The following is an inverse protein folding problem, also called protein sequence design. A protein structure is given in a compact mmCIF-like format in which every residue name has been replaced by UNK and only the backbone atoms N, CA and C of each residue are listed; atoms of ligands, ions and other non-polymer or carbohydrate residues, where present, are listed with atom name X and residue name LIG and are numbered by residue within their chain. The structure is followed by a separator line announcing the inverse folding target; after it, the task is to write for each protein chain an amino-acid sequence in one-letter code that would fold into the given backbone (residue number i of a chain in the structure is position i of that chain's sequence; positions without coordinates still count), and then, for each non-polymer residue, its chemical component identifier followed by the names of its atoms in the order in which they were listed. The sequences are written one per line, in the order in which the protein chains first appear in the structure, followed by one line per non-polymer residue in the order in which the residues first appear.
data_IF_783889959767
#
_entry.id   IF_783889959767
#
_cell.length_a   1.000
_cell.length_b   1.000
_cell.length_c   1.000
_cell.angle_alpha   90.00
_cell.angle_beta   90.00
_cell.angle_gamma   90.00
#
_symmetry.space_group_name_H-M   'P 1'
#
loop_
_entity.id
_entity.type
_entity.pdbx_description
1 polymer ?
#
# COMPACT_ATOMS: atom_id res chain seq x y z
N UNK A 1 -2.81 -13.81 5.49
CA UNK A 1 -3.77 -14.55 4.68
C UNK A 1 -3.61 -14.49 3.64
N UNK A 2 -3.98 -12.80 2.96
CA UNK A 2 -4.11 -12.08 1.77
C UNK A 2 -2.57 -12.40 1.15
N UNK A 3 -1.64 -11.94 1.92
CA UNK A 3 0.11 -12.29 1.64
C UNK A 3 0.22 -13.52 1.10
N UNK A 4 -0.05 -14.29 1.95
CA UNK A 4 0.20 -16.15 1.23
C UNK A 4 -0.66 -16.60 0.08
N UNK A 5 -1.75 -16.27 -0.11
CA UNK A 5 -2.63 -16.13 -1.85
C UNK A 5 -1.45 -15.46 -2.67
N UNK A 6 -0.75 -13.96 -2.35
CA UNK A 6 0.09 -13.74 -3.36
C UNK A 6 1.20 -13.95 -3.46
N UNK A 7 1.66 -15.19 -2.60
CA UNK A 7 3.17 -15.36 -2.78
C UNK A 7 3.03 -17.04 -3.16
N UNK A 8 1.88 -17.57 -3.11
CA UNK A 8 1.29 -18.98 -3.92
C UNK A 8 1.31 -18.55 -5.35
N UNK A 9 0.16 -17.45 -5.58
CA UNK A 9 0.11 -17.10 -7.21
C UNK A 9 1.63 -17.06 -7.52
N UNK A 10 2.77 -16.01 -6.76
CA UNK A 10 3.75 -15.69 -7.44
C UNK A 10 4.37 -16.95 -7.76
N UNK A 11 4.27 -17.94 -6.89
CA UNK A 11 5.55 -19.23 -7.36
C UNK A 11 4.71 -19.91 -8.56
N UNK A 12 3.31 -20.02 -8.60
CA UNK A 12 2.58 -20.52 -9.60
C UNK A 12 3.20 -20.00 -10.85
N UNK A 13 3.16 -18.66 -11.15
CA UNK A 13 3.64 -17.87 -12.49
C UNK A 13 4.88 -18.16 -12.76
N UNK A 14 5.44 -18.43 -11.67
CA UNK A 14 7.19 -18.54 -11.73
C UNK A 14 7.52 -19.61 -12.56
N UNK A 15 7.19 -21.06 -12.30
CA UNK A 15 6.67 -22.46 -12.68
C UNK A 15 6.00 -22.25 -14.02
N UNK A 16 4.92 -21.54 -14.01
CA UNK A 16 4.23 -20.88 -15.82
C UNK A 16 5.29 -20.19 -16.56
N UNK A 17 5.95 -19.76 -16.30
CA UNK A 17 7.42 -18.78 -17.16
C UNK A 17 8.38 -19.40 -17.30
N UNK A 18 8.81 -20.92 -16.87
CA UNK A 18 9.96 -21.47 -16.64
C UNK A 18 10.90 -21.27 -16.05
N UNK A 19 10.25 -20.10 -14.61
CA UNK A 19 11.18 -20.44 -13.67
C UNK A 19 11.30 -21.38 -12.60
N UNK A 20 11.91 -21.81 -11.70
CA UNK A 20 12.03 -22.10 -10.45
C UNK A 20 10.79 -21.68 -9.55
N UNK A 21 10.13 -22.36 -9.11
CA UNK A 21 8.38 -22.22 -8.41
C UNK A 21 9.17 -20.56 -7.41
N UNK A 22 10.50 -21.28 -6.64
CA UNK A 22 10.97 -20.57 -5.99
C UNK A 22 11.92 -19.54 -6.05
N UNK A 23 12.08 -19.17 -7.34
CA UNK A 23 13.15 -18.46 -7.79
C UNK A 23 12.97 -17.08 -6.96
N UNK A 24 13.95 -16.29 -6.21
CA UNK A 24 13.73 -15.21 -5.60
C UNK A 24 13.59 -14.06 -6.48
N UNK A 25 14.14 -13.97 -7.66
CA UNK A 25 13.99 -13.02 -8.72
C UNK A 25 12.19 -12.15 -8.87
N UNK A 26 11.62 -13.19 -9.07
CA UNK A 26 10.50 -13.08 -9.47
C UNK A 26 9.55 -12.74 -8.56
N UNK A 27 9.77 -13.08 -6.84
CA UNK A 27 9.73 -12.51 -6.14
C UNK A 27 9.73 -10.91 -5.38
N UNK A 28 11.01 -10.54 -5.97
CA UNK A 28 11.24 -9.03 -5.65
C UNK A 28 11.01 -8.70 -7.15
N UNK A 29 10.94 -8.52 -8.19
CA UNK A 29 10.00 -8.15 -9.15
C UNK A 29 8.90 -7.83 -8.92
N UNK A 30 7.98 -8.82 -8.03
CA UNK A 30 6.47 -8.71 -7.64
C UNK A 30 6.72 -7.27 -6.90
N UNK A 31 7.38 -7.58 -5.75
CA UNK A 31 7.35 -6.62 -4.58
C UNK A 31 7.88 -5.10 -4.57
N UNK A 32 8.99 -4.94 -6.28
CA UNK A 32 9.01 -3.57 -6.08
C UNK A 32 7.89 -2.95 -7.47
N UNK A 33 6.95 -4.11 -8.06
CA UNK A 33 6.05 -3.62 -8.38
C UNK A 33 5.52 -2.99 -6.96
N UNK A 34 4.51 -3.26 -6.78
CA UNK A 34 3.57 -3.64 -5.70
C UNK A 34 4.40 -1.88 -4.60
N UNK A 35 5.36 -1.57 -4.34
CA UNK A 35 5.92 -0.92 -4.19
C UNK A 35 5.53 0.40 -4.51
N UNK A 36 5.91 0.37 -6.62
CA UNK A 36 5.91 1.65 -6.69
C UNK A 36 4.65 1.70 -6.89
N UNK A 37 3.23 0.72 -6.92
CA UNK A 37 1.89 1.44 -6.77
C UNK A 37 1.73 1.48 -5.02
N UNK A 38 2.18 1.16 -4.23
CA UNK A 38 2.07 1.88 -2.72
C UNK A 38 2.75 3.18 -3.09
N UNK A 39 4.04 3.69 -3.85
CA UNK A 39 4.44 5.09 -3.92
C UNK A 39 3.40 5.65 -4.43
N UNK A 40 2.49 5.79 -6.34
CA UNK A 40 1.66 6.13 -6.20
C UNK A 40 0.37 6.53 -5.40
N UNK A 41 0.30 5.23 -4.74
CA UNK A 41 -1.21 5.51 -3.65
C UNK A 41 -0.81 6.28 -2.64
N UNK A 42 0.68 6.77 -2.28
CA UNK A 42 1.25 7.63 -1.75
C UNK A 42 1.12 9.35 -1.92
N UNK A 43 1.37 9.21 -3.41
CA UNK A 43 1.22 10.99 -4.28
C UNK A 43 -0.57 11.02 -4.33
N UNK A 44 -0.71 9.89 -4.83
CA UNK A 44 -2.90 10.23 -4.88
C UNK A 44 -3.11 11.03 -3.19
N UNK A 45 -3.04 10.00 -1.95
CA UNK A 45 -3.43 10.40 -1.31
C UNK A 45 -2.63 11.71 -0.59
N UNK A 46 -1.68 12.18 -0.79
CA UNK A 46 -0.88 13.65 -0.29
C UNK A 46 -1.96 14.88 -1.31
N UNK A 47 -2.27 14.43 -2.31
CA UNK A 47 -2.87 15.43 -3.06
C UNK A 47 -4.18 15.40 -2.83
N UNK A 48 -4.95 14.00 -2.11
CA UNK A 48 -6.15 14.34 -1.58
C UNK A 48 -5.96 15.12 -0.24
N UNK A 49 -5.42 15.53 0.25
CA UNK A 49 -5.14 16.37 1.82
C UNK A 49 -5.05 17.64 1.20
N UNK A 50 -5.54 17.97 -0.10
CA UNK A 50 -4.92 19.72 -1.17
C UNK A 50 -3.63 20.00 -1.12
N UNK A 51 -2.41 18.82 -0.57
CA UNK A 51 -0.99 19.73 -0.83
C UNK A 51 -0.88 20.42 -2.17
N UNK A 52 0.24 21.20 -2.47
CA UNK A 52 0.52 21.33 -4.07
C UNK A 52 1.24 20.21 -4.47
N UNK A 53 1.14 19.42 -5.86
CA UNK A 53 1.35 18.83 -6.46
C UNK A 53 2.67 18.55 -6.38
N UNK A 54 3.43 19.50 -6.26
CA UNK A 54 5.32 19.63 -5.94
C UNK A 54 5.52 18.72 -4.90
N UNK A 55 4.73 19.16 -3.97
CA UNK A 55 4.90 18.91 -2.41
C UNK A 55 5.07 16.98 -1.99
N UNK A 56 3.43 16.80 -2.97
CA UNK A 56 2.91 15.37 -2.73
C UNK A 56 4.02 14.66 -3.57
N UNK A 57 4.38 15.30 -5.01
CA UNK A 57 5.56 14.28 -5.76
C UNK A 57 6.74 14.30 -5.30
N UNK A 58 7.57 15.46 -4.58
CA UNK A 58 8.86 15.20 -3.94
C UNK A 58 8.41 14.25 -2.50
N UNK A 59 7.56 14.30 -1.20
CA UNK A 59 7.06 13.55 -0.77
C UNK A 59 7.32 11.94 -1.12
N UNK A 60 6.23 11.91 -2.20
CA UNK A 60 6.08 10.07 -2.73
C UNK A 60 7.56 9.92 -3.28
N UNK A 61 8.77 10.37 -3.90
CA UNK A 61 9.49 10.00 -3.80
C UNK A 61 10.58 9.86 -3.25
N UNK A 62 10.46 10.95 -2.08
CA UNK A 62 11.27 10.47 -0.94
C UNK A 62 10.61 9.28 -0.09
N UNK A 63 9.18 8.80 -0.37
CA UNK A 63 8.74 7.92 0.71
C UNK A 63 9.42 6.31 -0.53
N UNK A 64 9.81 6.70 -1.97
CA UNK A 64 10.09 5.63 -2.59
C UNK A 64 11.57 5.22 -2.56
N UNK A 65 12.16 6.04 -2.01
CA UNK A 65 13.58 5.80 -1.79
C UNK A 65 14.09 5.74 -0.40
N UNK A 66 13.05 5.92 0.98
CA UNK A 66 13.16 5.84 2.45
C UNK A 66 14.34 4.03 2.10
N UNK A 67 15.82 4.07 2.88
CA UNK A 67 15.48 2.92 3.14
C UNK A 67 15.17 2.14 4.40
N UNK A 68 13.98 2.34 5.17
CA UNK A 68 13.16 1.88 6.03
C UNK A 68 12.37 0.84 4.86
N UNK A 69 11.92 1.19 3.99
CA UNK A 69 11.32 0.19 2.57
C UNK A 69 11.57 -0.40 2.14
N UNK A 70 13.53 -0.34 2.17
CA UNK A 70 14.37 -1.53 1.53
C UNK A 70 14.33 -2.75 1.84
N UNK A 71 14.02 -2.89 3.75
CA UNK A 71 14.11 -4.38 4.38
C UNK A 71 12.95 -4.95 3.72
N UNK A 72 11.84 -4.45 4.14
CA UNK A 72 10.25 -5.05 3.22
C UNK A 72 9.95 -5.37 1.95
N UNK A 73 11.10 -4.56 1.07
CA UNK A 73 10.76 -4.73 -0.76
C UNK A 73 12.21 -5.92 -0.70
N UNK A 74 13.10 -5.81 0.08
CA UNK A 74 13.90 -6.95 -0.19
C UNK A 74 14.00 -8.65 0.55
N UNK A 75 12.68 -8.00 1.65
CA UNK A 75 12.77 -9.87 2.24
C UNK A 75 10.87 -9.70 1.28
N UNK A 76 11.59 -10.98 0.93
CA UNK A 76 9.86 -11.80 0.31
C UNK A 76 8.73 -11.81 1.08
N UNK A 77 9.14 -12.23 2.17
CA UNK A 77 7.95 -11.57 3.76
C UNK A 77 7.70 -10.75 4.03
N UNK A 78 7.94 -9.44 3.49
CA UNK A 78 7.80 -8.06 3.88
C UNK A 78 6.85 -7.59 2.48
N UNK A 79 6.10 -8.92 1.86
CA UNK A 79 4.86 -8.81 0.91
C UNK A 79 3.70 -7.54 1.69
N UNK A 80 3.72 -8.45 2.62
CA UNK A 80 2.46 -8.45 3.88
C UNK A 80 2.28 -6.36 4.25
N UNK A 81 3.63 -6.15 4.29
CA UNK A 81 3.61 -4.88 4.55
C UNK A 81 3.60 -4.06 3.66
N UNK A 82 3.75 -4.08 2.37
CA UNK A 82 3.90 -3.21 1.21
C UNK A 82 2.23 -3.21 0.86
N UNK A 83 1.49 -4.38 0.69
CA UNK A 83 0.19 -4.42 0.93
C UNK A 83 -0.48 -3.92 1.91
N UNK A 84 -0.43 -3.87 3.15
CA UNK A 84 -0.89 -3.08 3.78
C UNK A 84 -1.29 -1.75 3.54
N UNK A 85 0.30 -1.17 3.77
CA UNK A 85 0.34 0.35 3.49
C UNK A 85 -0.30 0.94 2.36
N UNK A 86 -0.20 0.30 0.98
CA UNK A 86 -0.35 0.80 -0.01
C UNK A 86 -2.82 0.59 -0.26
N UNK A 87 -2.75 -0.48 0.53
CA UNK A 87 -4.63 -0.56 0.51
C UNK A 87 -4.77 0.22 1.80
N UNK A 88 -4.14 0.64 2.65
CA UNK A 88 -4.50 1.69 3.92
C UNK A 88 -3.94 2.98 3.36
N UNK A 89 -2.99 3.12 2.40
CA UNK A 89 -3.34 4.77 1.84
C UNK A 89 -4.46 5.04 0.48
N UNK A 90 -4.50 3.81 -0.26
CA UNK A 90 -6.29 3.81 -0.62
C UNK A 90 -7.61 3.89 0.00
N UNK A 91 -7.65 3.15 0.79
CA UNK A 91 -8.53 3.37 2.07
C UNK A 91 -8.87 4.92 2.41
N UNK A 92 -7.72 5.27 3.17
CA UNK A 92 -7.78 7.08 3.40
C UNK A 92 -8.25 8.03 2.90
N UNK A 93 -7.98 7.57 0.82
CA UNK A 93 -7.68 8.55 0.10
C UNK A 93 -9.34 8.40 -0.12
N UNK A 94 -9.94 7.23 -0.31
CA UNK A 94 -10.98 7.24 -0.55
C UNK A 94 -12.32 7.88 0.53
N UNK A 95 -11.59 7.68 1.66
CA UNK A 95 -12.54 8.39 3.08
C UNK A 95 -12.85 9.80 2.80
N UNK A 96 -11.30 10.27 2.55
CA UNK A 96 -10.82 12.13 2.31
C UNK A 96 -11.80 12.39 1.28
N UNK A 97 -11.62 11.49 0.30
CA UNK A 97 -12.59 12.22 -1.34
C UNK A 97 -14.12 11.64 -1.05
N UNK A 98 -14.78 11.35 0.12
CA UNK A 98 -16.17 11.11 0.76
C UNK A 98 -16.75 10.19 -0.56
N UNK A 99 -15.92 9.08 -1.44
CA UNK A 99 -16.33 7.75 -2.36
C UNK A 99 -17.15 7.25 -1.03
N UNK A 100 -17.43 6.14 -1.99
CA UNK A 100 -18.26 4.85 -1.46
C UNK A 100 -17.86 4.18 -0.15
N UNK A 101 -18.41 4.48 1.00
CA UNK A 101 -18.15 3.94 2.10
C UNK A 101 -17.84 2.09 1.69
N UNK A 102 -18.53 1.41 1.14
CA UNK A 102 -18.55 0.46 0.49
C UNK A 102 -16.77 -0.36 0.43
N UNK A 103 -16.83 0.72 -0.92
CA UNK A 103 -15.30 0.52 -1.59
C UNK A 103 -14.31 1.11 -0.94
N UNK A 104 -14.26 1.98 0.11
CA UNK A 104 -13.60 1.91 1.27
C UNK A 104 -13.04 1.01 2.52
N UNK A 105 -14.22 0.45 2.60
CA UNK A 105 -13.99 -0.79 3.54
C UNK A 105 -13.64 -1.59 3.35
N UNK A 106 -13.45 -2.62 2.12
CA UNK A 106 -13.16 -3.14 1.21
C UNK A 106 -11.69 -3.19 1.02
N UNK A 107 -11.23 -1.41 0.74
CA UNK A 107 -9.79 -1.47 0.76
C UNK A 107 -9.04 -1.55 2.19
N UNK A 108 -9.96 -1.60 3.42
CA UNK A 108 -9.51 -1.48 4.41
C UNK A 108 -9.52 -2.89 5.02
N UNK A 109 -10.18 -3.96 4.70
CA UNK A 109 -10.48 -5.18 5.03
C UNK A 109 -9.55 -6.24 3.99
N UNK A 110 -8.78 -5.77 2.67
CA UNK A 110 -7.49 -6.17 2.06
C UNK A 110 -6.48 -5.57 2.98
N UNK A 111 -6.60 -4.23 3.04
CA UNK A 111 -5.14 -3.93 4.56
C UNK A 111 -5.32 -4.73 5.31
N UNK A 112 -6.03 -5.17 6.21
CA UNK A 112 -5.86 -5.92 7.33
C UNK A 112 -6.02 -7.25 7.19
N UNK A 113 -6.30 -7.92 5.97
CA UNK A 113 -5.66 -9.32 5.45
C UNK A 113 -4.73 -9.69 5.19
N UNK A 114 -3.80 -8.20 4.71
CA UNK A 114 -2.52 -8.59 4.45
C UNK A 114 -1.66 -8.40 5.59
N UNK A 115 -1.88 -7.32 6.87
CA UNK A 115 -0.98 -7.31 7.79
C UNK A 115 -1.93 -6.69 8.88
N UNK A 116 -2.02 -7.71 10.33
CA UNK A 116 -2.98 -6.89 11.18
C UNK A 116 -2.21 -5.46 11.74
N UNK A 117 -1.09 -4.83 11.39
CA UNK A 117 -0.92 -3.68 11.60
C UNK A 117 -1.65 -2.39 11.05
N UNK A 118 -2.10 -2.66 9.55
CA UNK A 118 -3.14 -2.26 9.26
C UNK A 118 -4.42 -1.67 9.90
N UNK A 119 -4.46 -2.05 11.45
CA UNK A 119 -5.47 -1.86 12.29
C UNK A 119 -5.59 -0.25 12.84
N UNK A 120 -3.73 0.35 12.34
CA UNK A 120 -3.62 2.14 12.97
C UNK A 120 -4.49 2.86 11.42
N UNK A 121 -4.42 2.06 10.42
CA UNK A 121 -5.79 3.21 9.64
C UNK A 121 -6.88 3.74 9.92
N UNK A 122 -7.55 2.95 11.06
CA UNK A 122 -8.77 3.38 11.27
C UNK A 122 -8.82 4.67 11.73
N UNK A 123 -8.00 4.46 13.30
CA UNK A 123 -7.74 6.00 14.19
C UNK A 123 -7.69 6.93 13.30
N UNK A 124 -6.13 6.53 12.34
CA UNK A 124 -6.02 7.92 11.07
C UNK A 124 -6.64 8.59 11.08
N UNK A 125 -8.30 7.68 10.04
CA UNK A 125 -9.15 8.03 8.74
C UNK A 125 -9.70 9.39 10.22
N UNK A 126 -10.25 8.78 11.44
CA UNK A 126 -10.91 9.46 12.37
C UNK A 126 -10.00 10.66 12.87
N UNK A 127 -9.08 10.76 13.24
CA UNK A 127 -8.09 11.87 13.09
C UNK A 127 -7.89 13.00 11.88
N UNK A 128 -7.97 12.10 10.65
CA UNK A 128 -8.01 13.28 9.61
C UNK A 128 -9.63 14.06 9.38
N UNK A 129 -10.36 13.48 9.74
CA UNK A 129 -12.17 13.64 10.12
C UNK A 129 -12.18 15.00 11.05
N UNK A 130 -11.54 14.73 12.48
CA UNK A 130 -11.23 16.09 13.34
C UNK A 130 -10.27 17.14 12.88
N UNK A 131 -8.95 16.45 12.17
CA UNK A 131 -8.29 17.98 11.42
C UNK A 131 -9.03 18.52 10.61
N UNK A 132 -9.80 18.09 9.40
CA UNK A 132 -10.30 18.39 8.15
C UNK A 132 -11.58 19.20 8.55
N UNK A 133 -12.22 18.70 9.11
CA UNK A 133 -13.73 18.95 9.66
C UNK A 133 -13.73 20.84 10.43
N UNK A 134 -12.51 20.90 10.62
CA UNK A 134 -12.24 22.48 11.13
C UNK A 134 -11.83 22.96 10.17
N UNK A 135 -11.63 23.15 8.96
CA UNK A 135 -11.20 24.01 7.91
C UNK A 135 -12.34 24.24 6.75
N UNK A 136 -13.68 23.10 6.99
CA UNK A 136 -14.91 24.03 6.35
C UNK A 136 -15.91 24.28 7.10
#
# INVERSE_FOLDING_TARGET
PLSSWTLALNFWLNERLGLPGAAPFGFHVVNIALHGMTCVAAFVFLNALTLPRWVSATSAAFFAVHPIHTEAVAAIIGRAEILAMGFGLTMLTLHRLRRSAAVSAIAYLLALLSKESALMFFPLAISMDALFARGQ
#
